data_IF_897113821570
#
_entry.id   IF_897113821570
#
_cell.length_a   1.000
_cell.length_b   1.000
_cell.length_c   1.000
_cell.angle_alpha   90.00
_cell.angle_beta   90.00
_cell.angle_gamma   90.00
#
_symmetry.space_group_name_H-M   'P 1'
#
loop_
_entity.id
_entity.type
_entity.pdbx_description
1 polymer ?
#
# COMPACT_ATOMS: atom_id res chain seq x y z
N UNK A 1 -32.80 15.31 48.44
CA UNK A 1 -33.02 15.28 46.98
C UNK A 1 -32.10 16.50 46.57
N UNK A 2 -30.65 15.83 45.20
CA UNK A 2 -30.55 14.74 44.96
C UNK A 2 -29.43 15.09 44.11
N UNK A 3 -28.12 14.22 44.47
CA UNK A 3 -27.43 13.77 43.86
C UNK A 3 -26.27 14.07 42.51
N UNK A 4 -24.92 13.12 42.92
CA UNK A 4 -23.96 13.66 42.25
C UNK A 4 -23.74 13.37 40.84
N UNK A 5 -22.62 13.73 40.11
CA UNK A 5 -21.80 13.37 39.38
C UNK A 5 -20.70 13.87 39.11
N UNK A 6 -19.32 13.64 39.31
CA UNK A 6 -18.01 14.14 38.83
C UNK A 6 -18.05 14.17 36.92
N UNK A 7 -17.26 15.35 36.44
CA UNK A 7 -16.77 15.50 34.83
C UNK A 7 -15.47 14.82 35.55
N UNK A 8 -15.37 13.52 35.22
CA UNK A 8 -13.99 13.41 34.77
C UNK A 8 -14.00 13.90 32.96
N UNK A 9 -13.19 14.60 32.63
CA UNK A 9 -12.79 15.27 31.27
C UNK A 9 -10.84 14.76 31.91
N UNK A 10 -11.21 13.26 31.19
CA UNK A 10 -9.56 13.26 30.63
C UNK A 10 -9.24 13.19 29.55
N UNK A 11 -7.97 14.55 29.59
CA UNK A 11 -6.77 14.22 29.17
C UNK A 11 -6.59 14.43 27.69
N UNK A 12 -6.95 15.30 26.78
CA UNK A 12 -6.30 15.59 25.38
C UNK A 12 -5.23 15.82 25.77
N UNK A 13 -4.32 14.33 25.33
CA UNK A 13 -2.46 14.05 25.38
C UNK A 13 -2.21 15.88 24.55
N UNK A 14 -1.98 16.61 25.02
CA UNK A 14 -0.81 17.40 24.69
C UNK A 14 0.52 17.25 24.08
N UNK A 15 0.84 17.10 22.47
CA UNK A 15 1.30 16.05 21.86
C UNK A 15 2.92 17.34 22.41
N UNK A 16 3.71 16.73 23.20
CA UNK A 16 5.16 17.40 23.68
C UNK A 16 6.35 16.77 22.34
N UNK A 17 6.56 18.30 21.57
CA UNK A 17 7.10 18.08 20.48
C UNK A 17 9.11 16.73 20.77
N UNK A 18 9.38 15.90 20.01
CA UNK A 18 10.32 14.81 20.46
C UNK A 18 11.33 15.15 19.35
N UNK A 19 12.82 14.70 19.66
CA UNK A 19 13.80 14.47 18.78
C UNK A 19 13.68 13.46 18.13
N UNK A 20 13.87 13.14 16.37
CA UNK A 20 13.37 12.24 15.84
C UNK A 20 14.69 10.93 15.61
N UNK A 21 15.39 10.95 16.51
CA UNK A 21 16.63 10.14 16.68
C UNK A 21 16.51 9.63 18.80
N UNK A 22 16.84 11.01 19.12
CA UNK A 22 17.07 10.20 20.49
C UNK A 22 15.65 10.82 21.70
N UNK A 23 14.53 10.98 20.39
CA UNK A 23 13.25 11.28 21.98
C UNK A 23 13.45 12.10 22.73
N UNK A 24 14.36 12.64 23.28
CA UNK A 24 14.80 14.11 24.45
C UNK A 24 13.10 14.96 23.72
N UNK A 25 12.25 15.20 24.83
CA UNK A 25 11.22 16.12 25.02
C UNK A 25 11.72 17.29 25.86
N UNK A 26 10.93 18.36 25.55
CA UNK A 26 11.12 19.68 26.27
C UNK A 26 12.32 20.38 26.03
N UNK A 27 13.69 19.90 25.12
CA UNK A 27 14.46 20.54 24.51
C UNK A 27 14.22 21.20 23.28
N UNK A 28 15.09 22.48 22.57
CA UNK A 28 15.00 23.29 21.38
C UNK A 28 14.72 22.24 20.42
N UNK A 29 14.55 22.05 19.65
CA UNK A 29 14.54 21.16 18.67
C UNK A 29 14.49 22.12 16.95
N UNK A 30 15.33 21.74 16.56
CA UNK A 30 15.84 21.99 15.09
C UNK A 30 15.25 21.22 14.02
N UNK A 31 14.76 21.86 12.97
CA UNK A 31 13.45 21.02 11.77
C UNK A 31 14.94 20.67 11.10
N UNK A 32 14.46 19.51 10.32
CA UNK A 32 15.85 19.23 8.97
C UNK A 32 15.44 20.29 7.79
N UNK A 33 16.59 20.67 7.60
CA UNK A 33 16.26 21.48 6.51
C UNK A 33 16.43 21.12 4.85
N UNK A 34 16.08 19.74 5.04
CA UNK A 34 15.55 18.95 3.99
C UNK A 34 13.85 19.04 3.60
N UNK A 35 13.43 18.25 4.40
CA UNK A 35 12.30 18.34 4.62
C UNK A 35 11.01 18.60 5.20
N UNK A 36 11.77 19.73 6.60
CA UNK A 36 11.29 21.06 7.26
C UNK A 36 10.00 20.00 8.32
N UNK A 37 9.76 18.46 7.93
CA UNK A 37 8.75 17.90 8.73
C UNK A 37 9.89 17.05 10.52
N UNK A 38 10.67 16.69 9.92
CA UNK A 38 11.48 16.33 11.10
C UNK A 38 12.10 17.37 12.04
N UNK A 39 12.46 16.96 13.28
CA UNK A 39 13.20 18.09 14.10
C UNK A 39 13.83 16.94 15.06
N UNK A 40 15.15 17.65 15.46
CA UNK A 40 16.08 17.11 15.80
C UNK A 40 16.85 18.01 16.81
N UNK A 41 17.44 17.07 18.25
CA UNK A 41 17.80 18.34 19.17
C UNK A 41 19.10 18.44 18.60
N UNK A 42 19.72 17.87 18.09
CA UNK A 42 21.11 18.60 17.40
C UNK A 42 21.79 17.64 15.59
N UNK A 43 22.66 18.34 15.16
CA UNK A 43 23.29 17.63 13.87
C UNK A 43 23.17 16.37 14.38
N UNK A 44 24.22 16.00 15.10
CA UNK A 44 24.28 14.51 15.40
C UNK A 44 23.07 13.44 15.12
N UNK A 45 21.76 13.63 15.89
CA UNK A 45 20.76 13.32 16.50
C UNK A 45 19.95 13.47 14.53
N UNK A 46 20.48 14.67 13.67
CA UNK A 46 20.23 14.37 12.74
C UNK A 46 20.87 13.60 11.58
N UNK A 47 22.31 13.51 11.61
CA UNK A 47 23.10 12.03 10.97
C UNK A 47 23.09 10.96 11.19
N UNK A 48 22.73 10.51 12.34
CA UNK A 48 22.46 9.21 12.58
C UNK A 48 20.91 8.40 12.24
N UNK A 49 20.16 9.26 12.37
CA UNK A 49 19.13 9.46 11.86
C UNK A 49 18.77 9.07 10.42
N UNK A 50 19.72 9.46 9.86
CA UNK A 50 19.80 9.76 8.36
C UNK A 50 19.83 8.93 7.60
N UNK A 51 20.34 7.29 7.57
CA UNK A 51 19.84 5.99 7.04
C UNK A 51 18.33 5.81 6.98
N UNK A 52 17.72 5.99 7.97
CA UNK A 52 16.16 5.43 7.74
C UNK A 52 15.61 7.05 7.35
N UNK A 53 15.85 7.98 7.64
CA UNK A 53 15.43 9.67 7.29
C UNK A 53 15.33 9.59 6.21
N UNK A 54 16.31 9.18 5.38
CA UNK A 54 16.65 9.64 3.73
C UNK A 54 16.02 9.32 3.07
N UNK A 55 15.11 7.90 2.66
CA UNK A 55 14.21 7.76 1.92
C UNK A 55 12.59 8.72 2.22
N UNK A 56 12.80 9.26 3.59
CA UNK A 56 11.73 9.90 3.62
C UNK A 56 11.68 11.45 3.39
N UNK A 57 13.38 11.85 3.71
CA UNK A 57 14.06 13.66 3.14
C UNK A 57 14.18 14.09 2.34
N UNK A 58 14.22 13.09 1.19
CA UNK A 58 14.59 13.04 -0.07
C UNK A 58 12.97 13.38 -1.27
N UNK A 59 12.21 13.64 -0.24
CA UNK A 59 10.99 14.23 -0.70
C UNK A 59 10.99 15.86 -0.74
N UNK A 60 12.06 16.58 -1.30
CA UNK A 60 12.55 17.90 -1.26
C UNK A 60 11.24 18.17 -1.75
N UNK A 61 10.38 17.99 -2.58
CA UNK A 61 9.39 18.41 -3.04
C UNK A 61 7.96 18.09 -2.22
N UNK A 62 8.09 17.26 -1.24
CA UNK A 62 6.87 16.58 -0.53
C UNK A 62 6.73 16.85 0.77
N UNK A 63 7.04 18.34 1.56
CA UNK A 63 5.70 18.35 1.98
C UNK A 63 4.28 17.54 1.05
N UNK A 64 4.13 16.60 1.39
CA UNK A 64 2.78 16.26 0.51
C UNK A 64 1.22 16.76 1.10
N UNK A 65 1.30 18.11 1.51
CA UNK A 65 0.15 19.06 2.14
C UNK A 65 0.67 20.21 1.72
N UNK A 66 1.88 20.15 1.13
CA UNK A 66 2.08 21.85 0.12
C UNK A 66 1.39 21.23 -1.69
N UNK A 67 0.08 21.34 -1.52
CA UNK A 67 -0.38 21.72 -2.81
C UNK A 67 0.40 22.76 -3.83
N UNK A 68 1.68 22.19 -4.55
CA UNK A 68 2.74 22.56 -5.20
C UNK A 68 1.71 22.29 -6.76
N UNK A 69 1.19 21.42 -6.49
CA UNK A 69 0.59 20.70 -7.88
C UNK A 69 -1.08 21.18 -7.92
N UNK A 70 -1.71 22.29 -8.44
CA UNK A 70 -3.22 22.11 -8.50
C UNK A 70 -3.89 20.64 -9.24
N UNK A 71 -5.31 20.23 -8.84
CA UNK A 71 -6.10 19.32 -9.42
C UNK A 71 -5.97 19.32 -11.31
N UNK A 72 -6.01 20.74 -11.53
CA UNK A 72 -5.92 21.50 -12.72
C UNK A 72 -4.57 20.58 -13.94
N UNK A 73 -3.51 21.43 -12.89
CA UNK A 73 -1.99 20.37 -13.67
C UNK A 73 -1.94 19.21 -14.08
N UNK A 74 -2.95 18.11 -13.34
CA UNK A 74 -2.95 16.52 -13.68
C UNK A 74 -4.34 16.55 -13.82
N UNK A 75 -5.14 17.20 -14.41
CA UNK A 75 -5.86 16.51 -15.48
C UNK A 75 -7.29 16.84 -14.93
N UNK A 76 -7.80 17.22 -13.40
CA UNK A 76 -8.91 17.04 -12.58
C UNK A 76 -9.60 18.64 -13.05
N UNK A 77 -10.84 18.53 -12.81
CA UNK A 77 -11.25 19.93 -12.86
C UNK A 77 -11.66 20.87 -11.15
N UNK A 78 -11.23 19.75 -10.41
CA UNK A 78 -11.82 19.77 -8.96
C UNK A 78 -11.20 18.58 -8.09
N UNK A 79 -10.51 19.03 -7.27
CA UNK A 79 -9.82 18.11 -5.94
C UNK A 79 -10.79 16.83 -5.75
N UNK A 80 -11.96 17.35 -5.86
CA UNK A 80 -13.42 15.70 -5.53
C UNK A 80 -13.24 15.08 -6.91
N UNK A 81 -13.06 15.59 -8.15
CA UNK A 81 -12.80 14.49 -9.62
C UNK A 81 -11.27 14.01 -8.77
N UNK A 82 -10.22 14.78 -9.04
CA UNK A 82 -8.89 14.05 -8.49
C UNK A 82 -8.93 13.20 -7.13
N UNK A 83 -9.80 12.95 -6.22
CA UNK A 83 -10.01 12.16 -5.18
C UNK A 83 -10.60 11.20 -5.35
N UNK A 84 -11.79 11.10 -6.40
CA UNK A 84 -12.27 10.36 -7.32
C UNK A 84 -11.64 9.48 -8.00
N UNK A 85 -10.87 9.59 -9.11
CA UNK A 85 -9.75 9.22 -9.63
C UNK A 85 -8.99 8.20 -9.15
N UNK A 86 -8.29 8.86 -7.74
CA UNK A 86 -6.88 8.01 -6.93
C UNK A 86 -8.07 7.10 -6.39
N UNK A 87 -9.12 7.07 -5.76
CA UNK A 87 -9.71 6.18 -4.70
C UNK A 87 -9.72 5.07 -6.08
N UNK A 88 -10.40 4.95 -7.37
CA UNK A 88 -10.87 4.48 -8.83
C UNK A 88 -9.79 3.65 -9.30
N UNK A 89 -8.37 4.34 -9.32
CA UNK A 89 -7.12 3.90 -9.41
C UNK A 89 -6.44 2.75 -8.77
N UNK A 90 -7.19 2.74 -7.17
CA UNK A 90 -6.54 2.16 -6.12
C UNK A 90 -7.54 0.93 -5.37
N UNK A 91 -8.42 0.67 -6.25
CA UNK A 91 -9.64 0.00 -6.29
C UNK A 91 -9.25 -0.62 -7.41
N UNK A 92 -8.71 -0.78 -8.76
CA UNK A 92 -8.31 -1.31 -9.92
C UNK A 92 -7.32 -2.54 -9.36
N UNK A 93 -6.22 -1.73 -8.67
CA UNK A 93 -4.83 -2.25 -8.26
C UNK A 93 -5.32 -3.48 -6.41
N UNK A 94 -6.28 -3.84 -6.36
CA UNK A 94 -6.59 -3.67 -4.80
C UNK A 94 -5.83 -5.35 -4.76
N UNK A 95 -6.19 -6.30 -6.04
CA UNK A 95 -5.99 -7.81 -5.95
C UNK A 95 -3.96 -7.42 -5.77
N UNK A 96 -3.43 -6.75 -6.67
CA UNK A 96 -1.60 -6.61 -6.83
C UNK A 96 -1.71 -6.04 -5.04
N UNK A 97 -1.99 -4.87 -5.23
CA UNK A 97 -2.10 -4.61 -3.28
C UNK A 97 -2.26 -5.48 -2.36
N UNK A 98 -3.09 -5.89 -1.88
CA UNK A 98 -3.22 -7.13 -1.70
C UNK A 98 -1.73 -7.88 -1.79
N UNK A 99 -1.01 -8.76 -3.38
CA UNK A 99 0.32 -9.27 -3.22
C UNK A 99 0.79 -8.96 -2.84
N UNK A 100 1.31 -7.52 -2.88
CA UNK A 100 2.66 -6.48 -2.33
C UNK A 100 2.19 -6.22 -0.32
N UNK A 101 1.56 -6.77 0.28
CA UNK A 101 0.83 -6.35 1.60
C UNK A 101 1.93 -7.70 2.30
N UNK A 102 1.03 -9.12 1.45
CA UNK A 102 1.97 -10.25 1.63
C UNK A 102 3.25 -10.08 1.33
N UNK A 103 3.82 -9.93 0.79
CA UNK A 103 5.28 -10.11 0.66
C UNK A 103 5.93 -9.13 1.49
N UNK A 104 5.62 -8.04 1.52
CA UNK A 104 5.91 -6.83 2.97
C UNK A 104 6.05 -7.82 4.29
N UNK A 105 4.68 -8.31 4.30
CA UNK A 105 4.37 -9.07 6.07
C UNK A 105 5.61 -10.17 5.97
N UNK A 106 5.74 -10.88 4.86
CA UNK A 106 6.30 -11.81 4.94
C UNK A 106 8.15 -11.74 5.11
N UNK A 107 8.53 -10.42 4.14
CA UNK A 107 10.22 -9.79 4.29
C UNK A 107 10.12 -9.42 5.84
N UNK A 108 9.69 -8.22 6.17
CA UNK A 108 9.53 -8.18 7.98
C UNK A 108 9.42 -9.23 8.76
N UNK A 109 8.96 -10.60 8.52
CA UNK A 109 8.53 -11.63 9.32
C UNK A 109 7.94 -11.28 10.74
N UNK A 110 7.58 -10.19 11.13
CA UNK A 110 6.24 -9.54 12.08
C UNK A 110 5.10 -9.68 11.37
N UNK A 111 4.30 -10.87 11.95
CA UNK A 111 2.93 -11.28 11.36
C UNK A 111 1.60 -10.18 12.03
N UNK A 112 2.43 -9.54 12.90
CA UNK A 112 1.50 -8.97 14.21
C UNK A 112 0.60 -7.33 13.45
N UNK A 113 -0.76 -7.55 13.23
CA UNK A 113 -1.57 -7.11 12.49
C UNK A 113 -2.51 -6.42 13.65
N UNK A 114 -2.58 -5.35 14.37
CA UNK A 114 -3.58 -4.97 15.80
C UNK A 114 -4.39 -4.24 14.66
N UNK A 115 -5.97 -4.63 14.75
CA UNK A 115 -6.62 -3.20 14.15
C UNK A 115 -6.71 -2.17 14.46
N UNK A 116 -5.79 -1.56 15.58
CA UNK A 116 -5.52 -0.51 15.89
C UNK A 116 -4.56 0.12 14.70
N UNK A 117 -3.63 -0.56 13.95
CA UNK A 117 -3.61 0.02 12.83
C UNK A 117 -1.57 0.67 13.32
N UNK A 118 -0.89 -0.06 13.87
CA UNK A 118 0.53 0.18 14.24
C UNK A 118 1.52 0.05 13.05
N UNK A 119 0.87 -0.83 12.04
CA UNK A 119 1.56 -0.33 10.48
C UNK A 119 0.94 0.12 9.46
N UNK A 120 1.00 0.55 8.57
CA UNK A 120 0.38 1.53 6.94
C UNK A 120 0.98 0.47 5.93
N UNK A 121 0.73 -0.12 5.18
CA UNK A 121 1.12 0.12 3.53
C UNK A 121 0.36 1.30 2.84
N UNK A 122 2.07 2.19 2.29
CA UNK A 122 2.16 3.41 1.37
C UNK A 122 2.34 3.41 0.64
N UNK A 123 1.38 4.12 -0.19
CA UNK A 123 1.58 3.80 -2.07
C UNK A 123 1.81 5.79 -2.13
N UNK A 124 2.92 6.29 -2.31
CA UNK A 124 3.21 7.30 -3.06
C UNK A 124 2.78 7.43 -5.15
N UNK A 125 2.25 8.01 -4.80
CA UNK A 125 1.67 8.03 -6.92
C UNK A 125 2.25 9.20 -7.64
N UNK A 126 2.65 9.23 -8.97
CA UNK A 126 2.42 10.61 -9.75
C UNK A 126 1.57 10.71 -10.56
N UNK A 127 1.19 11.26 -11.55
CA UNK A 127 0.17 11.59 -12.50
C UNK A 127 0.79 11.19 -14.06
N UNK A 128 0.75 10.16 -14.68
CA UNK A 128 0.84 10.43 -16.10
C UNK A 128 0.55 11.51 -17.01
N UNK A 129 -0.74 12.42 -16.86
CA UNK A 129 -1.09 12.98 -17.56
C UNK A 129 0.17 14.42 -17.67
N UNK A 130 -0.14 14.93 -19.01
CA UNK A 130 -1.03 14.91 -19.90
C UNK A 130 -0.69 13.15 -21.18
N UNK A 131 0.22 12.67 -20.84
CA UNK A 131 1.17 11.66 -21.91
C UNK A 131 1.05 10.51 -22.13
N UNK A 132 -0.33 10.31 -21.29
CA UNK A 132 -0.74 9.00 -21.33
C UNK A 132 -1.61 8.52 -23.06
N UNK A 133 -1.92 7.89 -24.04
CA UNK A 133 -1.90 8.04 -25.23
C UNK A 133 -3.71 7.27 -25.32
N UNK A 134 -3.95 6.16 -24.00
CA UNK A 134 -5.15 5.02 -23.89
C UNK A 134 -6.11 5.64 -23.15
N UNK A 135 -5.54 6.96 -22.13
CA UNK A 135 -6.64 7.84 -21.16
C UNK A 135 -7.09 6.25 -19.86
N UNK A 136 -6.61 5.09 -19.94
CA UNK A 136 -7.22 4.38 -19.39
C UNK A 136 -7.32 4.96 -17.69
N UNK A 137 -8.29 4.56 -16.67
CA UNK A 137 -8.15 4.45 -15.11
C UNK A 137 -7.25 3.79 -14.28
N UNK A 138 -6.66 3.22 -14.99
CA UNK A 138 -5.74 2.13 -14.73
C UNK A 138 -4.14 2.50 -14.77
N UNK A 139 -4.11 3.62 -15.93
CA UNK A 139 -2.75 3.75 -16.11
C UNK A 139 -2.84 5.05 -16.02
N UNK A 140 -3.69 6.16 -15.23
CA UNK A 140 -3.29 7.62 -14.68
C UNK A 140 -2.87 7.79 -13.93
N UNK A 141 -2.13 7.07 -13.11
CA UNK A 141 -1.19 6.90 -12.31
C UNK A 141 0.19 6.29 -12.46
N UNK A 142 1.71 6.48 -11.78
CA UNK A 142 2.21 5.28 -11.55
C UNK A 142 2.82 5.20 -9.93
N UNK A 143 3.24 4.40 -9.61
CA UNK A 143 3.62 4.21 -8.22
C UNK A 143 5.33 4.67 -8.29
N UNK A 144 5.52 5.75 -7.39
CA UNK A 144 7.02 6.43 -7.21
C UNK A 144 7.49 5.83 -6.38
N UNK A 145 6.77 5.21 -4.76
CA UNK A 145 7.45 4.97 -3.56
C UNK A 145 6.06 3.64 -3.51
N UNK A 146 6.96 3.14 -2.22
CA UNK A 146 6.17 1.74 -1.99
C UNK A 146 6.68 1.77 0.02
N UNK A 147 6.07 1.65 0.63
CA UNK A 147 6.88 1.07 2.26
C UNK A 147 5.73 0.74 3.06
N UNK A 148 6.10 0.11 4.13
CA UNK A 148 5.45 -0.18 5.21
C UNK A 148 5.80 0.99 6.56
N UNK A 149 4.79 2.06 6.94
CA UNK A 149 5.05 2.80 7.54
C UNK A 149 4.52 2.69 9.15
N UNK A 150 5.20 2.48 10.10
CA UNK A 150 5.08 2.31 11.19
C UNK A 150 4.07 3.64 12.23
N UNK A 151 3.26 3.43 13.14
CA UNK A 151 2.88 4.29 13.71
C UNK A 151 4.32 4.93 14.67
N UNK A 152 5.14 4.54 15.18
CA UNK A 152 6.35 4.79 15.58
C UNK A 152 6.78 5.97 14.66
N UNK A 153 7.42 5.85 13.52
CA UNK A 153 7.45 6.57 12.15
C UNK A 153 6.47 7.62 11.96
N UNK A 154 4.93 7.45 12.72
CA UNK A 154 4.60 8.80 12.18
C UNK A 154 4.97 9.77 13.26
N UNK A 155 5.00 9.40 14.66
CA UNK A 155 5.10 9.81 16.42
C UNK A 155 6.04 10.56 16.18
N UNK A 156 7.20 10.13 15.29
CA UNK A 156 8.87 10.57 15.45
C UNK A 156 8.89 11.30 14.49
N UNK A 157 8.36 10.77 13.49
CA UNK A 157 8.47 11.68 11.74
C UNK A 157 7.51 12.19 11.01
N UNK A 158 6.80 12.60 11.66
CA UNK A 158 5.53 13.60 10.93
C UNK A 158 4.88 13.08 9.50
N UNK A 159 4.77 11.89 9.81
CA UNK A 159 4.17 11.47 7.96
C UNK A 159 2.97 11.46 8.53
N UNK A 160 2.35 13.07 8.62
CA UNK A 160 0.72 13.37 9.25
C UNK A 160 0.15 12.74 8.04
N UNK A 161 0.51 11.61 6.44
CA UNK A 161 -0.30 11.68 5.48
C UNK A 161 -1.24 10.78 5.69
N UNK A 162 -0.59 9.59 6.95
CA UNK A 162 -1.35 8.39 7.49
C UNK A 162 -1.68 8.71 8.80
N UNK A 163 -2.04 9.80 9.24
CA UNK A 163 -2.60 10.33 10.70
C UNK A 163 -4.11 9.93 10.69
N UNK A 164 -4.74 10.01 9.47
CA UNK A 164 -6.32 9.43 9.43
C UNK A 164 -6.30 7.88 9.73
N UNK A 165 -5.45 7.24 9.48
CA UNK A 165 -5.62 5.94 9.37
C UNK A 165 -5.51 5.48 10.96
N UNK A 166 -5.34 6.16 11.79
CA UNK A 166 -5.67 5.99 13.58
C UNK A 166 -6.69 6.35 14.62
N UNK A 167 -7.39 7.53 13.13
CA UNK A 167 -8.62 7.90 13.96
C UNK A 167 -9.35 6.97 14.44
N UNK A 168 -10.27 7.07 15.53
CA UNK A 168 -11.69 5.96 15.92
C UNK A 168 -12.32 5.27 14.95
N UNK A 169 -12.69 6.27 13.91
CA UNK A 169 -13.81 5.25 12.91
C UNK A 169 -12.91 4.72 11.90
N UNK A 170 -11.75 5.13 11.49
CA UNK A 170 -11.01 3.83 10.34
C UNK A 170 -10.49 2.93 11.33
N UNK A 171 -10.31 2.88 12.68
CA UNK A 171 -9.51 1.61 13.45
C UNK A 171 -10.95 1.32 13.31
N UNK A 172 -12.61 1.37 13.76
CA UNK A 172 -13.12 0.67 13.85
C UNK A 172 -14.26 -0.30 12.87
N UNK A 173 -13.74 0.41 11.80
CA UNK A 173 -14.03 -0.22 10.37
C UNK A 173 -13.53 -1.28 9.92
N UNK A 174 -12.50 -1.18 10.19
CA UNK A 174 -11.12 -2.19 10.09
C UNK A 174 -11.57 -3.55 11.04
N UNK A 175 -11.82 -3.22 11.81
CA UNK A 175 -12.07 -4.04 13.03
C UNK A 175 -13.43 -5.04 12.58
N UNK A 176 -14.51 -3.93 11.91
CA UNK A 176 -15.49 -4.86 11.76
C UNK A 176 -15.22 -5.70 10.34
N UNK A 177 -14.66 -5.03 9.08
CA UNK A 177 -14.07 -6.12 8.42
C UNK A 177 -13.52 -6.99 8.78
N UNK A 178 -12.57 -7.21 9.78
CA UNK A 178 -11.71 -8.35 10.11
C UNK A 178 -12.49 -9.32 10.92
N UNK A 179 -13.36 -9.46 11.39
CA UNK A 179 -14.28 -9.60 12.29
C UNK A 179 -15.86 -10.80 11.30
N UNK A 180 -15.79 -9.58 10.39
CA UNK A 180 -16.77 -10.05 8.97
C UNK A 180 -15.69 -11.25 8.18
N UNK A 181 -14.89 -11.07 7.92
CA UNK A 181 -14.23 -12.20 7.28
C UNK A 181 -13.59 -13.19 7.83
N UNK A 182 -12.98 -13.04 9.10
CA UNK A 182 -12.47 -14.21 10.41
C UNK A 182 -14.28 -15.28 10.18
N UNK A 183 -15.33 -14.49 10.63
CA UNK A 183 -16.81 -15.37 10.36
C UNK A 183 -16.81 -16.41 8.86
N UNK A 184 -16.53 -15.55 7.69
CA UNK A 184 -16.33 -15.99 6.77
C UNK A 184 -15.65 -17.23 5.77
N UNK A 185 -14.36 -17.52 7.12
CA UNK A 185 -13.31 -18.22 6.38
C UNK A 185 -13.22 -19.16 7.16
N UNK A 186 -13.24 -19.10 8.65
CA UNK A 186 -13.71 -20.34 9.00
C UNK A 186 -14.63 -21.22 8.70
N UNK A 187 -15.48 -20.95 7.97
CA UNK A 187 -16.30 -22.01 7.31
C UNK A 187 -16.13 -22.84 6.27
N UNK A 188 -14.94 -22.20 5.89
CA UNK A 188 -14.76 -22.92 4.42
C UNK A 188 -13.08 -23.84 4.60
N UNK A 189 -12.85 -25.20 4.86
CA UNK A 189 -11.86 -26.10 4.62
C UNK A 189 -10.96 -25.84 4.00
N UNK A 190 -9.75 -25.56 3.66
CA UNK A 190 -8.61 -25.31 2.96
C UNK A 190 -8.13 -24.17 2.70
N UNK A 191 -8.87 -22.80 2.93
CA UNK A 191 -9.22 -21.41 2.77
C UNK A 191 -7.49 -20.95 3.71
N UNK A 192 -6.65 -20.22 3.78
CA UNK A 192 -5.77 -19.74 4.41
C UNK A 192 -6.45 -18.88 5.55
N UNK A 193 -5.67 -18.85 6.62
CA UNK A 193 -6.28 -18.19 7.64
C UNK A 193 -5.92 -16.81 7.69
N UNK A 194 -6.97 -15.69 8.08
CA UNK A 194 -6.69 -14.15 7.86
C UNK A 194 -5.36 -13.69 8.72
N UNK A 195 -4.55 -13.54 9.14
CA UNK A 195 -3.39 -12.50 10.00
C UNK A 195 -4.69 -11.58 10.39
N UNK A 196 -4.64 -10.62 9.37
CA UNK A 196 -5.68 -9.18 9.95
C UNK A 196 -5.77 -8.26 8.82
N UNK A 197 -5.87 -7.16 9.08
CA UNK A 197 -6.25 -6.12 7.98
C UNK A 197 -5.09 -5.02 7.88
N UNK A 198 -4.50 -5.08 7.07
CA UNK A 198 -3.10 -3.88 6.76
C UNK A 198 -3.94 -2.76 6.03
N UNK A 199 -3.85 -1.53 6.89
CA UNK A 199 -4.64 -0.30 6.54
C UNK A 199 -3.61 0.12 5.38
N UNK A 200 -4.00 0.68 4.32
CA UNK A 200 -3.35 1.43 2.79
C UNK A 200 -3.55 2.54 3.04
N UNK A 201 -2.64 3.41 2.58
CA UNK A 201 -2.95 4.84 2.30
C UNK A 201 -2.14 5.26 1.09
N UNK A 202 -3.17 5.91 0.12
CA UNK A 202 -2.47 6.44 -1.91
C UNK A 202 -2.26 7.95 -1.47
N UNK A 203 -1.05 8.26 -1.93
CA UNK A 203 -1.17 9.70 -1.66
C UNK A 203 -0.65 10.20 -3.30
N UNK A 204 -1.07 11.60 -3.41
CA UNK A 204 -0.65 11.96 -5.10
C UNK A 204 0.25 13.15 -4.87
N UNK A 205 2.19 12.98 -4.82
CA UNK A 205 3.01 13.57 -4.79
C UNK A 205 2.78 15.16 -5.48
N UNK A 206 2.69 16.08 -4.06
CA UNK A 206 3.17 17.45 -4.73
C UNK A 206 0.99 18.20 -4.70
N UNK A 207 0.22 16.98 -4.68
CA UNK A 207 -1.54 17.54 -4.66
C UNK A 207 -2.05 17.57 -3.03
N UNK A 208 -1.59 17.12 -1.89
CA UNK A 208 -2.06 16.99 -0.77
C UNK A 208 -3.00 16.27 -1.01
N UNK A 209 -3.41 15.49 -2.02
CA UNK A 209 -4.54 14.04 -1.94
C UNK A 209 -4.10 12.90 -1.46
N UNK A 210 -4.82 12.58 -0.54
CA UNK A 210 -4.38 11.58 0.52
C UNK A 210 -5.98 10.56 0.35
N UNK A 211 -6.28 9.01 0.16
CA UNK A 211 -7.15 8.41 0.12
C UNK A 211 -6.79 7.33 1.12
N UNK A 212 -7.62 6.37 1.90
CA UNK A 212 -7.62 5.22 2.41
C UNK A 212 -7.93 4.17 1.95
N UNK A 213 -7.37 2.81 2.51
CA UNK A 213 -7.90 2.02 2.12
C UNK A 213 -7.23 0.37 2.82
N UNK A 214 -7.59 -0.74 2.62
CA UNK A 214 -6.87 -1.95 3.47
C UNK A 214 -6.59 -2.91 2.73
N UNK A 215 -5.69 -3.93 3.09
CA UNK A 215 -5.22 -4.87 2.52
C UNK A 215 -5.67 -5.95 3.11
N UNK A 216 -5.78 -7.32 2.70
CA UNK A 216 -6.47 -8.46 3.46
C UNK A 216 -4.94 -9.44 3.56
N UNK A 217 -4.21 -9.57 4.84
CA UNK A 217 -3.36 -10.27 4.73
C UNK A 217 -3.71 -11.64 5.47
N UNK A 218 -3.26 -12.78 4.96
CA UNK A 218 -3.17 -14.09 5.16
C UNK A 218 -2.05 -14.69 5.38
N UNK A 219 -1.84 -15.48 6.57
CA UNK A 219 -0.63 -16.64 6.71
C UNK A 219 -0.50 -17.20 5.95
N UNK A 220 1.02 -17.81 5.46
CA UNK A 220 1.29 -18.92 4.42
C UNK A 220 0.89 -19.82 5.00
N UNK A 221 0.37 -20.98 4.08
CA UNK A 221 0.16 -22.51 4.21
C UNK A 221 1.95 -22.92 4.72
N UNK A 222 1.09 -24.01 6.05
CA UNK A 222 2.70 -24.54 6.05
C UNK A 222 3.53 -23.59 7.06
N UNK A 223 3.02 -21.92 7.44
CA UNK A 223 4.21 -21.42 8.44
C UNK A 223 3.45 -20.89 9.45
N UNK A 224 4.51 -21.46 10.80
CA UNK A 224 3.99 -20.61 12.06
C UNK A 224 3.86 -19.23 11.81
N UNK A 225 3.41 -18.18 12.47
CA UNK A 225 3.13 -16.81 12.74
C UNK A 225 4.43 -16.45 13.47
N UNK A 226 5.06 -15.84 12.72
CA UNK A 226 7.05 -14.86 13.20
C UNK A 226 7.87 -16.19 12.45
N UNK A 227 7.53 -17.39 12.17
CA UNK A 227 8.84 -18.00 11.59
C UNK A 227 9.55 -17.38 10.28
N UNK A 228 10.97 -17.43 10.68
CA UNK A 228 11.64 -17.00 9.93
C UNK A 228 11.85 -17.36 8.05
N UNK A 229 11.78 -16.94 7.61
CA UNK A 229 11.77 -16.69 6.09
C UNK A 229 13.19 -16.98 5.24
N UNK A 230 13.54 -17.95 4.61
CA UNK A 230 14.57 -18.28 4.56
C UNK A 230 15.32 -17.37 3.11
N UNK A 231 16.45 -17.33 2.66
CA UNK A 231 16.72 -16.39 2.04
C UNK A 231 16.70 -16.38 0.70
N UNK A 232 16.64 -17.75 0.46
CA UNK A 232 16.08 -18.29 -1.26
C UNK A 232 14.20 -17.47 -1.32
N UNK A 233 13.65 -17.79 -0.05
CA UNK A 233 12.15 -17.35 -0.32
C UNK A 233 12.37 -16.17 -0.52
N UNK A 234 13.04 -15.01 0.02
CA UNK A 234 12.66 -13.86 0.43
C UNK A 234 13.67 -13.10 -1.09
N UNK A 235 14.45 -13.82 -1.80
CA UNK A 235 14.59 -13.50 -3.10
C UNK A 235 13.52 -13.45 -4.13
N UNK A 236 12.71 -14.31 -4.26
CA UNK A 236 11.66 -14.60 -4.87
C UNK A 236 10.51 -13.80 -4.67
N UNK A 237 10.31 -13.37 -3.20
CA UNK A 237 9.38 -12.45 -2.52
C UNK A 237 9.76 -11.08 -3.09
N UNK A 238 10.74 -10.87 -3.17
CA UNK A 238 11.54 -9.22 -3.74
C UNK A 238 11.19 -9.37 -5.33
N UNK A 239 11.15 -10.29 -6.10
CA UNK A 239 11.19 -10.60 -7.23
C UNK A 239 9.33 -10.19 -7.96
N UNK A 240 8.93 -10.90 -7.03
CA UNK A 240 7.06 -10.70 -6.96
C UNK A 240 7.02 -9.07 -6.80
N UNK A 241 7.63 -8.79 -5.72
CA UNK A 241 7.30 -7.37 -5.63
C UNK A 241 7.48 -6.36 -6.74
N UNK A 242 8.64 -6.35 -7.50
CA UNK A 242 9.08 -6.10 -8.72
C UNK A 242 7.77 -6.60 -9.74
N UNK A 243 7.78 -7.15 -9.99
CA UNK A 243 6.41 -7.79 -11.04
C UNK A 243 5.16 -6.86 -10.68
N UNK A 244 4.72 -6.96 -9.66
CA UNK A 244 3.70 -6.47 -8.95
C UNK A 244 3.66 -4.48 -9.36
N UNK A 245 5.38 -4.47 -8.88
CA UNK A 245 4.75 -2.44 -8.93
C UNK A 245 4.95 -2.13 -10.39
N UNK A 246 5.85 -3.14 -11.31
CA UNK A 246 5.93 -2.97 -12.84
C UNK A 246 4.66 -3.15 -13.74
N UNK A 247 3.39 -4.44 -12.63
CA UNK A 247 2.19 -4.20 -13.94
C UNK A 247 1.46 -3.38 -13.36
N UNK A 248 1.52 -2.72 -12.18
CA UNK A 248 0.76 -1.36 -11.98
C UNK A 248 1.32 -0.28 -12.51
N UNK A 249 2.84 -0.29 -12.95
CA UNK A 249 3.61 1.13 -14.04
C UNK A 249 3.50 0.60 -15.00
N UNK A 250 2.82 0.06 -15.33
CA UNK A 250 2.13 -0.65 -16.78
C UNK A 250 0.55 0.24 -17.44
N UNK A 251 -0.09 -0.13 -15.82
CA UNK A 251 -1.23 0.24 -16.25
C UNK A 251 -2.22 -0.72 -16.11
N UNK A 252 -1.40 -2.44 -16.26
CA UNK A 252 -1.87 -3.57 -16.05
C UNK A 252 -2.08 -3.67 -15.05
N UNK A 253 -3.51 -4.72 -15.06
CA UNK A 253 -4.48 -4.72 -13.42
C UNK A 253 -4.52 -6.58 -13.67
N UNK A 254 -4.42 -6.97 -12.54
CA UNK A 254 -3.89 -8.61 -12.14
C UNK A 254 -5.55 -9.21 -11.36
N UNK A 255 -5.98 -9.91 -12.17
CA UNK A 255 -7.06 -10.57 -11.30
C UNK A 255 -6.78 -12.06 -10.97
N UNK A 256 -7.53 -12.30 -9.71
CA UNK A 256 -7.49 -13.80 -9.56
C UNK A 256 -8.01 -14.84 -10.25
N UNK A 257 -7.03 -15.37 -10.57
CA UNK A 257 -7.19 -17.11 -11.53
C UNK A 257 -8.39 -17.75 -11.16
N UNK A 258 -9.17 -18.25 -11.68
CA UNK A 258 -9.87 -19.60 -11.40
C UNK A 258 -9.04 -20.75 -11.26
N UNK A 259 -9.48 -21.05 -9.69
CA UNK A 259 -8.72 -22.19 -8.76
C UNK A 259 -8.96 -23.85 -9.62
N UNK A 260 -10.11 -23.73 -10.16
CA UNK A 260 -10.28 -24.72 -10.69
C UNK A 260 -9.40 -24.74 -11.91
N UNK A 261 -8.80 -24.14 -12.75
CA UNK A 261 -7.58 -24.01 -13.30
C UNK A 261 -6.07 -24.49 -12.68
N UNK A 262 -5.58 -25.87 -13.09
CA UNK A 262 -4.56 -25.82 -13.01
C UNK A 262 -3.40 -25.93 -14.05
N UNK A 263 -3.64 -25.50 -15.09
CA UNK A 263 -3.00 -25.18 -16.21
C UNK A 263 -1.78 -24.06 -16.15
N UNK A 264 -2.06 -23.37 -15.18
CA UNK A 264 -1.67 -21.63 -15.24
C UNK A 264 -1.19 -21.96 -13.95
N UNK A 265 -0.05 -20.96 -13.12
CA UNK A 265 0.13 -20.56 -11.91
C UNK A 265 0.04 -18.91 -12.05
N UNK A 266 -0.13 -18.48 -13.20
CA UNK A 266 -0.11 -16.90 -13.28
C UNK A 266 -1.81 -16.51 -13.42
N UNK A 267 -1.83 -15.19 -12.73
CA UNK A 267 -3.06 -14.44 -12.41
C UNK A 267 -3.49 -14.38 -13.87
N UNK A 268 -5.13 -13.95 -13.92
CA UNK A 268 -5.19 -13.26 -15.20
C UNK A 268 -4.74 -11.78 -15.23
N UNK A 269 -3.92 -11.12 -16.38
CA UNK A 269 -3.68 -10.22 -16.88
C UNK A 269 -4.24 -9.45 -17.96
N UNK A 270 -5.23 -8.08 -17.67
CA UNK A 270 -5.78 -6.99 -18.00
C UNK A 270 -5.21 -5.81 -18.38
N UNK A 271 -5.87 -5.12 -18.89
CA UNK A 271 -6.04 -3.27 -19.42
C UNK A 271 -7.14 -3.34 -19.40
N UNK A 272 -7.39 -2.07 -19.00
CA UNK A 272 -8.84 -1.22 -18.88
C UNK A 272 -8.86 -0.58 -20.47
N UNK A 273 -9.90 -1.13 -21.50
CA UNK A 273 -10.29 -0.58 -22.67
C UNK A 273 -11.62 0.10 -22.52
N UNK A 274 -11.63 1.33 -23.40
CA UNK A 274 -12.77 2.26 -23.87
C UNK A 274 -14.03 1.77 -24.20
N UNK A 275 -15.20 0.98 -24.24
CA UNK A 275 -16.23 0.50 -25.31
C UNK A 275 -17.48 0.83 -24.35
N UNK A 276 -17.88 1.51 -25.65
CA UNK A 276 -19.38 1.78 -25.36
C UNK A 276 -18.96 3.51 -24.26
N UNK A 277 -18.14 3.98 -24.36
CA UNK A 277 -18.38 5.08 -23.17
C UNK A 277 -18.31 4.64 -21.90
N UNK A 278 -17.40 3.02 -21.87
CA UNK A 278 -17.18 2.68 -19.97
C UNK A 278 -16.11 2.04 -20.65
N UNK A 279 -15.61 1.82 -19.25
CA UNK A 279 -14.39 1.22 -19.09
C UNK A 279 -14.51 0.08 -18.85
N UNK A 280 -14.11 -0.79 -19.51
CA UNK A 280 -14.23 -2.76 -19.79
C UNK A 280 -12.53 -3.16 -19.32
N UNK A 281 -12.74 -4.16 -18.56
CA UNK A 281 -11.15 -5.01 -18.45
C UNK A 281 -11.13 -5.87 -19.64
N UNK A 282 -10.14 -6.03 -20.32
CA UNK A 282 -10.02 -7.57 -21.44
C UNK A 282 -8.56 -8.06 -21.20
N UNK A 283 -8.56 -9.21 -21.26
CA UNK A 283 -7.59 -9.73 -21.01
C UNK A 283 -6.76 -9.64 -22.03
N UNK A 284 -5.18 -9.40 -21.32
CA UNK A 284 -3.87 -9.08 -22.07
C UNK A 284 -2.48 -9.85 -22.84
N UNK A 285 -3.44 -11.77 -21.97
CA UNK A 285 -2.41 -12.51 -21.86
C UNK A 285 -1.17 -12.83 -22.92
N UNK A 286 -2.03 -12.27 -23.77
CA UNK A 286 -0.67 -12.41 -25.32
C UNK A 286 -0.18 -11.92 -25.23
N UNK A 287 0.20 -10.59 -24.71
CA UNK A 287 1.57 -9.80 -24.89
C UNK A 287 1.75 -9.59 -23.39
N UNK A 288 1.31 -9.15 -22.56
CA UNK A 288 1.57 -8.78 -21.13
C UNK A 288 2.33 -9.13 -20.41
N UNK A 289 2.92 -10.26 -20.39
CA UNK A 289 3.38 -11.47 -19.60
C UNK A 289 4.92 -11.51 -20.29
N UNK A 290 5.05 -11.62 -21.91
CA UNK A 290 6.12 -11.01 -22.39
C UNK A 290 6.86 -10.04 -22.07
N UNK A 291 6.09 -8.79 -22.20
CA UNK A 291 6.36 -7.24 -21.84
C UNK A 291 6.94 -7.07 -20.56
N UNK A 292 6.35 -7.91 -19.81
CA UNK A 292 6.79 -8.03 -18.29
C UNK A 292 7.89 -8.58 -17.91
N UNK A 293 8.04 -9.71 -18.74
CA UNK A 293 9.31 -10.43 -18.68
C UNK A 293 10.78 -9.83 -18.95
N UNK A 294 10.06 -9.33 -20.41
CA UNK A 294 11.42 -8.37 -20.84
C UNK A 294 11.93 -7.02 -19.84
N UNK A 295 10.66 -6.18 -19.32
CA UNK A 295 10.77 -4.95 -17.97
C UNK A 295 12.11 -5.91 -16.99
N UNK A 296 11.29 -7.05 -16.73
CA UNK A 296 12.15 -7.64 -15.58
C UNK A 296 13.39 -8.77 -15.62
N UNK A 297 13.47 -8.48 -17.14
CA UNK A 297 15.35 -8.59 -17.21
C UNK A 297 16.14 -7.28 -17.85
N UNK A 298 15.54 -6.33 -18.33
CA UNK A 298 16.01 -5.35 -18.64
C UNK A 298 16.92 -4.61 -17.19
N UNK A 299 15.03 -4.45 -16.23
CA UNK A 299 15.49 -3.33 -15.20
C UNK A 299 16.30 -3.75 -14.19
N UNK A 300 16.09 -5.36 -13.89
CA UNK A 300 16.79 -5.96 -12.63
C UNK A 300 17.45 -7.67 -12.94
N UNK A 301 17.69 -7.53 -13.80
CA UNK A 301 18.77 -8.69 -14.59
C UNK A 301 18.05 -9.94 -14.53
N UNK A 302 16.78 -10.20 -14.20
CA UNK A 302 16.05 -11.34 -13.89
C UNK A 302 15.85 -12.40 -14.77
N UNK A 303 16.37 -13.37 -14.86
CA UNK A 303 16.25 -14.63 -16.11
C UNK A 303 15.22 -14.93 -15.91
N UNK A 304 13.95 -14.85 -14.56
CA UNK A 304 13.69 -15.85 -14.56
C UNK A 304 11.72 -15.47 -14.89
N UNK A 305 10.75 -16.37 -15.45
CA UNK A 305 10.23 -15.78 -15.81
C UNK A 305 9.20 -15.26 -14.63
N UNK A 306 7.76 -14.60 -15.12
CA UNK A 306 6.85 -14.03 -14.43
C UNK A 306 6.04 -15.83 -13.66
N UNK A 307 6.00 -16.86 -14.80
CA UNK A 307 5.31 -18.10 -14.33
C UNK A 307 6.39 -18.76 -13.23
N UNK A 308 7.41 -18.70 -12.98
CA UNK A 308 8.31 -19.10 -12.46
C UNK A 308 8.67 -18.41 -10.96
N UNK A 309 8.49 -17.13 -10.69
CA UNK A 309 8.04 -16.35 -9.91
C UNK A 309 7.02 -16.33 -9.05
N UNK A 310 5.54 -16.49 -9.82
CA UNK A 310 4.79 -17.03 -9.21
C UNK A 310 4.42 -18.18 -8.71
N UNK A 311 4.86 -19.05 -9.17
CA UNK A 311 5.15 -20.62 -8.70
C UNK A 311 5.20 -20.69 -7.55
N UNK A 312 6.31 -19.68 -6.94
CA UNK A 312 6.68 -19.45 -5.47
C UNK A 312 5.66 -18.96 -4.73
N UNK A 313 5.02 -17.77 -5.27
CA UNK A 313 4.12 -17.12 -4.10
C UNK A 313 2.66 -18.21 -4.13
N UNK A 314 2.71 -19.04 -4.76
CA UNK A 314 1.57 -20.39 -5.22
C UNK A 314 1.94 -21.19 -3.82
N UNK A 315 3.35 -22.01 -3.89
CA UNK A 315 3.55 -22.72 -2.59
C UNK A 315 3.32 -22.19 -1.47
N UNK A 316 3.37 -20.88 -1.21
CA UNK A 316 3.36 -20.32 0.15
C UNK A 316 1.50 -20.31 -0.06
N UNK A 317 0.75 -19.88 -1.01
CA UNK A 317 -0.26 -19.74 -0.43
C UNK A 317 -1.40 -20.60 -2.19
N UNK A 318 -1.34 -22.10 -1.60
CA UNK A 318 -1.84 -23.02 -2.61
C UNK A 318 -2.84 -22.69 -3.23
N UNK A 319 -4.10 -22.02 -2.73
CA UNK A 319 -5.51 -21.88 -3.31
C UNK A 319 -5.94 -20.23 -3.66
N UNK A 320 -4.58 -19.87 -4.28
CA UNK A 320 -4.85 -18.42 -3.91
C UNK A 320 -5.06 -17.57 -3.33
N UNK A 321 -5.19 -16.13 -3.21
CA UNK A 321 -5.44 -15.48 -2.33
C UNK A 321 -7.51 -15.43 -2.25
N UNK A 322 -8.21 -15.38 -1.29
CA UNK A 322 -9.34 -14.58 -0.93
C UNK A 322 -9.28 -13.19 -1.24
N UNK A 323 -8.97 -12.77 -2.41
CA UNK A 323 -8.57 -11.35 -2.28
C UNK A 323 -10.02 -10.73 -2.44
N UNK A 324 -9.49 -9.55 -2.46
CA UNK A 324 -10.94 -8.44 -3.12
C UNK A 324 -11.84 -8.92 -4.27
N UNK A 325 -13.46 -9.01 -4.01
CA UNK A 325 -14.09 -9.27 -4.80
C UNK A 325 -12.79 -8.44 -6.44
N UNK A 326 -12.61 -9.07 -7.27
CA UNK A 326 -12.26 -8.29 -8.91
C UNK A 326 -12.81 -6.70 -9.31
N UNK A 327 -12.78 -5.94 -9.10
CA UNK A 327 -13.45 -4.88 -9.64
C UNK A 327 -14.50 -4.61 -10.86
N UNK A 328 -15.54 -4.30 -10.63
CA UNK A 328 -16.53 -4.32 -11.70
C UNK A 328 -16.09 -4.57 -13.44
N UNK A 329 -16.38 -5.69 -14.33
CA UNK A 329 -15.90 -6.08 -15.42
C UNK A 329 -16.03 -4.94 -16.41
N UNK A 330 -17.39 -3.82 -15.61
CA UNK A 330 -17.45 -2.36 -16.65
C UNK A 330 -17.88 -1.23 -15.77
N UNK A 331 -17.16 -0.10 -15.91
CA UNK A 331 -17.28 0.85 -15.27
C UNK A 331 -17.29 2.19 -15.60
N UNK A 332 -18.24 3.41 -15.37
CA UNK A 332 -18.36 4.56 -15.75
C UNK A 332 -17.07 5.23 -16.25
#
# INVERSE_FOLDING_TARGET
MSEQIPRFLGEGLSFVPQCGHCHKQGVPLRKCAGCGIMKYCSRDCQKASWPTHKPMCRSQDANPMRSAITPAEVGHSTGISLARAVNRWSKMHDYTCDIIAHVEMMLDGNWSLPASGERVLLFGLVSRTPSDPDGSPSSEFTVDVHYIATRREYVTHGIYIVASQWEPNAVRSRQELEASLRAKLESVEGTPKLAGILPKTTYLVGTGMVTGGSCRVYFPTGYQPGAPVDLVTKVWLKLLLNICLETINMGLVLRPRDLRDRSSTLPLIGKYVQHKKKWRWQSAEEWAWKALAKVMLEKYLCVYTPSDIFATYHKLWQYGMPGNPAPAEEMD
#
